data_IF_440334806471
#
_entry.id   IF_440334806471
#
_cell.length_a   1.000
_cell.length_b   1.000
_cell.length_c   1.000
_cell.angle_alpha   90.00
_cell.angle_beta   90.00
_cell.angle_gamma   90.00
#
_symmetry.space_group_name_H-M   'P 1'
#
loop_
_entity.id
_entity.type
_entity.pdbx_description
1 polymer ?
#
# COMPACT_ATOMS: atom_id res chain seq x y z
N UNK A 1 12.28 19.70 -5.67
CA UNK A 1 12.76 17.68 -5.82
C UNK A 1 12.81 17.29 -4.43
N UNK A 2 12.02 16.53 -4.04
CA UNK A 2 12.31 16.03 -3.04
C UNK A 2 12.80 14.30 -2.94
N UNK A 3 13.45 14.14 -2.75
CA UNK A 3 13.97 12.85 -2.12
C UNK A 3 12.84 11.84 -2.08
N UNK A 4 11.90 10.67 -2.85
CA UNK A 4 10.98 10.40 -2.54
C UNK A 4 10.97 9.79 -0.78
N UNK A 5 12.05 10.02 0.07
CA UNK A 5 12.12 9.05 1.02
C UNK A 5 11.47 10.34 1.96
N UNK A 6 12.35 11.37 2.05
CA UNK A 6 11.93 12.64 3.00
C UNK A 6 10.26 13.00 2.99
N UNK A 7 9.89 12.85 1.69
CA UNK A 7 8.10 13.55 1.60
C UNK A 7 7.66 12.18 2.25
N UNK A 8 7.95 11.07 2.24
CA UNK A 8 6.97 9.78 3.00
C UNK A 8 7.29 10.35 4.43
N UNK A 9 8.90 10.85 5.13
CA UNK A 9 9.15 11.25 6.79
C UNK A 9 8.11 12.09 6.87
N UNK A 10 8.26 13.35 6.09
CA UNK A 10 7.09 14.24 6.15
C UNK A 10 5.60 13.61 6.50
N UNK A 11 5.15 13.06 5.64
CA UNK A 11 4.28 12.09 5.71
C UNK A 11 3.74 11.60 6.78
N UNK A 12 4.90 11.06 7.24
CA UNK A 12 4.60 9.55 8.36
C UNK A 12 4.12 10.01 9.80
N UNK A 13 3.73 11.04 10.33
CA UNK A 13 3.47 11.17 11.23
C UNK A 13 1.87 11.49 11.32
N UNK A 14 1.79 12.09 10.46
CA UNK A 14 0.37 12.05 9.18
C UNK A 14 -0.46 10.43 9.51
N UNK A 15 0.80 9.50 9.00
CA UNK A 15 0.41 8.28 8.52
C UNK A 15 0.49 7.14 10.40
N UNK A 16 1.23 7.67 11.33
CA UNK A 16 0.91 6.95 12.54
C UNK A 16 -0.21 6.99 13.44
N UNK A 17 -0.70 6.12 13.46
CA UNK A 17 -2.20 6.20 14.26
C UNK A 17 -2.14 4.57 15.32
N UNK A 18 -3.16 5.10 16.01
CA UNK A 18 -3.43 4.00 17.16
C UNK A 18 -4.04 3.40 16.45
N UNK A 19 -3.66 1.53 16.49
CA UNK A 19 -4.51 0.59 16.06
C UNK A 19 -6.07 0.52 16.79
N UNK A 20 -7.05 0.03 15.93
CA UNK A 20 -8.35 -0.36 16.71
C UNK A 20 -9.54 -0.82 16.19
N UNK A 21 -10.50 -1.81 16.37
CA UNK A 21 -11.60 -1.81 15.65
C UNK A 21 -11.15 -3.67 15.03
N UNK A 22 -11.77 -3.75 14.24
CA UNK A 22 -11.72 -5.54 14.07
C UNK A 22 -10.56 -5.70 12.90
N UNK A 23 -9.66 -6.94 13.26
CA UNK A 23 -8.31 -7.39 12.52
C UNK A 23 -8.23 -6.93 11.08
N UNK A 24 -8.89 -6.88 10.29
CA UNK A 24 -8.65 -5.60 9.05
C UNK A 24 -8.57 -4.24 9.56
N UNK A 25 -9.11 -3.58 10.45
CA UNK A 25 -8.65 -2.09 10.34
C UNK A 25 -7.80 -2.20 11.55
N UNK A 26 -7.48 -2.76 12.83
CA UNK A 26 -5.82 -3.12 13.45
C UNK A 26 -4.90 -3.15 12.58
N UNK A 27 -5.37 -4.03 11.65
CA UNK A 27 -3.98 -4.23 10.84
C UNK A 27 -3.81 -3.66 10.03
N UNK A 28 -4.78 -2.52 9.25
CA UNK A 28 -4.66 -1.67 8.48
C UNK A 28 -4.12 -0.27 8.94
N UNK A 29 -4.26 -0.01 10.47
CA UNK A 29 -3.79 1.29 10.81
C UNK A 29 -2.11 0.60 11.47
N UNK A 30 -1.86 -0.50 11.27
CA UNK A 30 -0.46 -1.29 12.33
C UNK A 30 0.70 -1.32 10.85
N UNK A 31 -0.13 -1.72 9.80
CA UNK A 31 0.90 -1.55 8.72
C UNK A 31 1.82 -0.60 7.94
N UNK A 32 0.97 0.66 7.68
CA UNK A 32 2.28 1.97 8.10
C UNK A 32 2.71 2.22 9.09
N UNK A 33 2.93 1.77 10.27
CA UNK A 33 3.82 1.72 11.27
C UNK A 33 4.60 0.74 11.13
N UNK A 34 4.67 0.42 10.89
CA UNK A 34 6.38 -0.63 10.27
C UNK A 34 6.71 -0.19 8.94
N UNK A 35 6.02 0.88 7.51
CA UNK A 35 6.64 1.11 7.15
C UNK A 35 7.37 2.64 7.75
N UNK A 36 6.85 2.95 8.93
CA UNK A 36 7.16 4.19 9.34
C UNK A 36 8.47 3.93 9.89
N UNK A 37 8.34 2.73 10.57
CA UNK A 37 9.74 2.29 11.37
C UNK A 37 11.32 1.87 9.62
N UNK A 38 10.33 1.20 9.27
CA UNK A 38 11.65 0.50 8.00
C UNK A 38 12.01 2.12 7.73
N UNK A 39 11.39 3.14 7.13
CA UNK A 39 11.82 4.42 6.70
C UNK A 39 12.36 5.45 7.89
N UNK A 40 12.44 4.97 9.22
CA UNK A 40 13.31 6.05 10.08
C UNK A 40 14.50 5.03 10.42
N UNK A 41 14.24 3.81 10.41
CA UNK A 41 15.78 2.62 10.37
C UNK A 41 16.87 3.23 9.36
N UNK A 42 17.02 3.84 8.25
CA UNK A 42 17.35 4.11 6.71
C UNK A 42 17.37 5.87 7.31
N UNK A 43 17.15 6.14 8.03
CA UNK A 43 17.98 7.93 8.30
C UNK A 43 18.50 7.67 9.90
N UNK A 44 19.67 8.44 9.97
CA UNK A 44 20.08 9.04 11.30
C UNK A 44 18.73 9.87 11.73
N UNK A 45 17.48 9.62 12.58
CA UNK A 45 16.54 10.67 12.78
C UNK A 45 15.43 10.27 13.98
N UNK A 46 14.73 11.46 14.74
CA UNK A 46 14.44 11.74 15.55
C UNK A 46 13.93 10.74 16.34
N UNK A 47 14.84 10.68 17.74
CA UNK A 47 14.36 9.16 18.04
C UNK A 47 13.03 9.01 19.02
N UNK A 48 11.89 10.19 19.33
CA UNK A 48 10.97 10.63 19.76
C UNK A 48 9.92 9.78 18.83
N UNK A 49 10.00 10.12 17.67
CA UNK A 49 9.01 9.62 16.15
C UNK A 49 8.99 8.33 16.00
N UNK A 50 10.34 7.52 16.36
CA UNK A 50 10.49 6.11 16.54
C UNK A 50 10.14 5.29 17.62
N UNK A 51 9.95 6.05 18.96
CA UNK A 51 9.41 5.40 19.89
C UNK A 51 7.95 4.92 19.96
N UNK A 52 7.35 6.51 19.50
CA UNK A 52 5.84 6.71 18.94
C UNK A 52 5.52 5.58 18.10
N UNK A 53 6.31 5.46 17.02
CA UNK A 53 6.00 3.90 15.91
C UNK A 53 6.37 3.02 16.28
N UNK A 54 7.37 2.09 17.51
CA UNK A 54 7.13 1.26 18.16
C UNK A 54 6.24 0.64 19.43
N UNK A 55 5.60 2.05 19.65
CA UNK A 55 4.67 2.17 20.64
C UNK A 55 3.50 1.57 20.00
N UNK A 56 3.17 2.39 18.59
CA UNK A 56 2.16 1.76 17.80
C UNK A 56 1.76 0.31 17.25
N UNK A 57 3.29 0.16 17.08
CA UNK A 57 3.52 -1.06 16.27
C UNK A 57 2.84 -2.77 17.64
N UNK A 58 3.28 -2.18 18.70
CA UNK A 58 3.61 -3.46 19.74
C UNK A 58 2.22 -3.29 20.33
N UNK A 59 1.45 -2.22 20.43
CA UNK A 59 0.05 -2.02 20.88
C UNK A 59 -0.87 -2.75 19.80
N UNK A 60 -0.56 -2.89 18.39
CA UNK A 60 -1.40 -3.36 17.42
C UNK A 60 -1.00 -4.80 17.21
N UNK A 61 0.14 -5.03 17.44
CA UNK A 61 0.91 -6.67 17.66
C UNK A 61 -0.27 -7.26 18.44
N UNK A 62 -0.28 -6.49 19.90
CA UNK A 62 -0.91 -6.96 21.01
C UNK A 62 -2.55 -7.58 20.93
N UNK A 63 -3.45 -6.26 19.81
CA UNK A 63 -4.47 -6.51 19.63
C UNK A 63 -4.75 -7.26 18.02
N UNK A 64 -3.58 -7.57 17.20
CA UNK A 64 -3.82 -8.16 16.74
C UNK A 64 -3.92 -9.87 16.83
N UNK A 65 -2.86 -10.30 17.54
CA UNK A 65 -2.98 -11.80 18.26
C UNK A 65 -4.00 -12.23 19.33
N UNK A 66 -4.85 -11.26 19.61
CA UNK A 66 -5.96 -11.34 20.37
C UNK A 66 -7.28 -12.40 19.67
N UNK A 67 -6.76 -11.46 17.75
CA UNK A 67 -8.20 -12.51 17.14
C UNK A 67 -7.29 -13.74 16.89
N UNK A 68 -6.88 -14.18 17.01
CA UNK A 68 -6.16 -16.25 16.78
C UNK A 68 -7.97 -16.56 17.31
N UNK A 69 -8.04 -17.69 16.74
CA UNK A 69 -9.35 -18.65 16.91
C UNK A 69 -8.80 -19.29 17.24
N UNK A 70 -9.38 -20.12 18.39
CA UNK A 70 -9.30 -21.48 19.35
C UNK A 70 -8.36 -22.82 18.64
N UNK A 71 -9.00 -22.90 17.15
CA UNK A 71 -8.40 -23.93 16.39
C UNK A 71 -7.07 -23.74 15.96
N UNK A 72 -6.39 -22.02 15.82
CA UNK A 72 -5.51 -21.56 15.05
C UNK A 72 -6.08 -20.90 13.79
N UNK A 73 -5.53 -19.70 12.93
CA UNK A 73 -5.76 -18.69 11.96
C UNK A 73 -7.01 -17.60 12.65
N UNK A 74 -6.80 -16.91 11.52
CA UNK A 74 -7.35 -15.60 12.04
C UNK A 74 -8.94 -15.17 11.79
N UNK A 75 -9.40 -14.73 12.50
CA UNK A 75 -10.83 -14.31 12.53
C UNK A 75 -10.79 -12.65 12.85
N UNK A 76 -12.36 -11.74 12.19
CA UNK A 76 -12.57 -10.57 12.63
C UNK A 76 -12.51 -9.85 13.53
N UNK A 77 -13.03 -10.60 14.49
CA UNK A 77 -13.36 -10.83 16.12
C UNK A 77 -12.69 -11.25 16.98
N UNK A 78 -11.76 -12.33 16.50
CA UNK A 78 -11.53 -13.67 17.56
C UNK A 78 -12.44 -15.10 17.70
N UNK A 79 -13.47 -14.95 16.75
CA UNK A 79 -14.34 -16.14 16.91
C UNK A 79 -13.76 -17.04 16.17
N UNK A 80 -14.77 -18.49 15.55
CA UNK A 80 -14.26 -19.47 15.29
C UNK A 80 -15.17 -20.04 13.96
N UNK A 81 -14.95 -20.63 13.06
CA UNK A 81 -13.23 -20.80 11.98
C UNK A 81 -12.88 -19.92 12.26
N UNK A 82 -11.37 -19.96 11.88
CA UNK A 82 -10.13 -18.90 11.14
C UNK A 82 -10.34 -18.86 9.81
N UNK A 83 -9.96 -18.00 9.20
CA UNK A 83 -10.37 -17.41 7.85
C UNK A 83 -9.02 -17.24 6.73
N UNK A 84 -8.66 -18.33 5.60
CA UNK A 84 -7.18 -18.36 5.06
C UNK A 84 -6.64 -17.24 4.72
N UNK A 85 -7.41 -16.01 4.09
CA UNK A 85 -6.44 -15.24 3.56
C UNK A 85 -6.43 -14.41 4.58
N UNK A 86 -7.05 -14.32 5.83
CA UNK A 86 -7.02 -13.35 6.77
C UNK A 86 -5.86 -14.09 7.89
N UNK A 87 -5.60 -15.01 7.71
CA UNK A 87 -4.54 -15.67 8.47
C UNK A 87 -3.24 -15.44 7.88
N UNK A 88 -3.54 -15.71 6.54
CA UNK A 88 -1.84 -15.28 5.25
C UNK A 88 -1.87 -13.90 5.91
N UNK A 89 -2.53 -13.47 5.32
CA UNK A 89 -2.52 -11.63 5.73
C UNK A 89 -1.87 -11.52 7.15
N UNK A 90 -2.43 -11.91 8.15
CA UNK A 90 -1.80 -11.53 9.72
C UNK A 90 -0.34 -12.11 9.64
N UNK A 91 -0.23 -13.14 9.12
CA UNK A 91 1.19 -14.02 8.96
C UNK A 91 2.12 -13.24 8.10
N UNK A 92 2.14 -12.85 7.09
CA UNK A 92 3.07 -11.62 6.20
C UNK A 92 3.21 -10.48 7.17
N UNK A 93 1.97 -9.94 7.97
CA UNK A 93 2.31 -8.63 8.74
C UNK A 93 3.13 -8.90 9.87
N UNK A 94 2.71 -9.74 11.16
CA UNK A 94 3.93 -10.90 12.11
C UNK A 94 5.44 -10.83 11.45
N UNK A 95 5.45 -11.55 10.31
CA UNK A 95 6.99 -11.51 9.86
C UNK A 95 7.56 -10.12 9.47
N UNK A 96 7.42 -8.77 8.98
CA UNK A 96 7.73 -8.13 8.30
C UNK A 96 7.54 -7.60 10.17
N UNK A 97 6.57 -7.50 11.02
CA UNK A 97 6.83 -6.75 12.58
C UNK A 97 8.13 -7.37 13.22
N UNK A 98 8.61 -8.73 13.32
CA UNK A 98 10.03 -9.11 13.71
C UNK A 98 10.71 -8.57 13.61
N UNK A 99 11.20 -7.01 12.54
CA UNK A 99 12.52 -6.86 12.37
C UNK A 99 12.40 -5.41 13.15
N UNK A 100 11.52 -5.28 14.09
CA UNK A 100 10.96 -3.95 14.74
C UNK A 100 10.62 -4.41 16.20
N UNK A 101 10.25 -5.69 16.55
CA UNK A 101 9.56 -6.05 18.02
C UNK A 101 9.51 -7.46 18.00
N UNK A 102 9.63 -7.82 19.01
CA UNK A 102 9.54 -9.54 19.75
C UNK A 102 8.14 -10.00 19.09
N UNK A 103 8.39 -10.74 18.67
CA UNK A 103 6.86 -11.62 17.69
C UNK A 103 6.73 -12.59 18.54
N UNK A 104 5.62 -13.66 18.91
CA UNK A 104 5.55 -14.81 19.54
C UNK A 104 5.49 -15.76 18.43
N UNK A 105 6.56 -16.67 18.48
CA UNK A 105 7.47 -17.97 17.60
C UNK A 105 5.88 -18.72 17.18
N UNK A 106 5.50 -19.34 18.36
CA UNK A 106 4.75 -19.82 18.56
C UNK A 106 2.51 -19.61 18.01
N UNK A 107 2.98 -18.93 18.25
CA UNK A 107 1.96 -17.99 17.49
C UNK A 107 1.57 -17.94 16.07
N UNK A 108 2.91 -17.59 15.33
CA UNK A 108 3.37 -17.92 14.03
C UNK A 108 3.42 -19.25 13.59
N UNK A 109 3.95 -20.26 14.44
CA UNK A 109 4.41 -21.66 14.06
C UNK A 109 2.18 -22.28 13.83
N UNK A 110 1.61 -21.71 14.84
CA UNK A 110 0.60 -22.34 14.78
C UNK A 110 -0.17 -22.13 13.89
N UNK A 111 0.09 -20.97 12.85
CA UNK A 111 -0.69 -20.24 12.62
C UNK A 111 -0.39 -20.93 10.60
N UNK A 112 0.67 -21.49 10.90
CA UNK A 112 1.50 -22.13 9.59
C UNK A 112 1.20 -23.40 9.13
N UNK A 113 0.62 -23.76 10.57
CA UNK A 113 0.30 -25.15 10.65
C UNK A 113 -0.76 -25.60 10.76
N UNK A 114 -1.95 -24.12 11.09
CA UNK A 114 -3.37 -23.96 10.48
C UNK A 114 -3.38 -23.70 8.92
N UNK A 115 -2.48 -22.85 8.30
CA UNK A 115 -3.08 -23.02 6.94
C UNK A 115 -2.78 -24.51 6.20
N UNK A 116 -1.39 -24.79 7.17
CA UNK A 116 -1.29 -26.87 6.12
C UNK A 116 -2.40 -27.14 6.36
N UNK A 117 -3.06 -27.31 7.14
CA UNK A 117 -4.45 -28.37 7.35
C UNK A 117 -5.25 -27.70 6.75
N UNK A 118 -5.41 -26.31 6.16
CA UNK A 118 -6.30 -26.16 5.57
C UNK A 118 -6.20 -26.32 3.49
N UNK A 119 -5.24 -27.14 3.75
CA UNK A 119 -4.73 -27.73 1.91
C UNK A 119 -6.25 -28.70 1.49
N UNK A 120 -6.18 -28.23 0.43
CA UNK A 120 -7.53 -28.77 -0.04
C UNK A 120 -7.27 -30.19 -0.89
N UNK A 121 -6.33 -30.83 -0.68
CA UNK A 121 -5.89 -32.09 -1.73
C UNK A 121 -5.99 -31.47 -2.89
N UNK A 122 -6.17 -30.72 -3.74
CA UNK A 122 -6.37 -29.98 -4.83
C UNK A 122 -5.30 -28.93 -5.66
N UNK A 123 -4.45 -29.01 -4.90
CA UNK A 123 -3.41 -27.54 -5.37
C UNK A 123 -3.90 -26.06 -5.13
N UNK A 124 -4.60 -26.26 -3.86
CA UNK A 124 -5.38 -24.82 -2.96
C UNK A 124 -5.19 -25.18 -1.41
N UNK A 125 -6.63 -24.11 -0.62
CA UNK A 125 -6.77 -23.99 0.59
C UNK A 125 -8.25 -24.33 0.43
N UNK A 126 -8.58 -24.75 1.04
CA UNK A 126 -10.02 -24.28 1.55
C UNK A 126 -10.69 -23.25 1.96
N UNK A 127 -11.92 -22.82 1.89
CA UNK A 127 -12.21 -21.63 1.30
C UNK A 127 -13.64 -21.51 2.31
N UNK A 128 -13.54 -20.71 3.48
CA UNK A 128 -15.32 -20.50 3.84
C UNK A 128 -15.68 -19.51 3.40
N UNK A 129 -16.36 -19.95 2.30
CA UNK A 129 -17.02 -19.17 1.68
C UNK A 129 -18.05 -18.51 1.98
N UNK A 130 -18.25 -17.19 1.74
CA UNK A 130 -19.28 -16.02 1.88
C UNK A 130 -19.20 -14.87 1.57
N UNK A 131 -19.98 -13.90 1.60
CA UNK A 131 -20.30 -12.86 0.70
C UNK A 131 -20.03 -11.70 0.63
N UNK A 132 -18.37 -11.50 1.70
CA UNK A 132 -17.95 -10.47 1.99
C UNK A 132 -16.95 -10.64 2.83
N UNK A 133 -15.92 -9.52 1.93
CA UNK A 133 -14.49 -9.92 2.89
C UNK A 133 -13.39 -10.37 1.81
N UNK A 134 -12.90 -11.03 2.83
CA UNK A 134 -11.84 -11.99 2.62
C UNK A 134 -12.56 -13.64 2.34
N UNK A 135 -13.99 -13.55 2.78
CA UNK A 135 -14.52 -14.96 2.56
C UNK A 135 -15.35 -15.10 0.89
N UNK A 136 -15.42 -13.85 0.19
CA UNK A 136 -15.98 -13.46 -1.21
C UNK A 136 -14.62 -13.04 -2.03
N UNK A 137 -13.40 -13.97 -2.16
CA UNK A 137 -12.30 -13.66 -2.92
C UNK A 137 -12.47 -15.01 -3.78
N UNK A 138 -12.07 -14.69 -5.05
CA UNK A 138 -11.81 -15.98 -5.98
C UNK A 138 -11.11 -16.70 -5.45
N UNK A 139 -11.55 -18.08 -5.66
CA UNK A 139 -9.91 -19.20 -5.29
C UNK A 139 -8.78 -19.00 -5.76
N UNK A 140 -8.61 -18.78 -6.68
CA UNK A 140 -7.12 -18.34 -7.21
C UNK A 140 -6.53 -17.17 -7.07
N UNK A 141 -7.23 -16.44 -6.50
CA UNK A 141 -6.58 -15.04 -5.95
C UNK A 141 -6.10 -15.57 -4.63
N UNK A 142 -6.91 -16.39 -3.61
CA UNK A 142 -6.82 -16.66 -2.56
C UNK A 142 -5.30 -17.45 -2.40
N UNK A 143 -5.88 -18.69 -3.23
CA UNK A 143 -4.14 -19.15 -3.25
C UNK A 143 -3.27 -18.51 -3.56
N UNK A 144 -3.20 -17.72 -5.16
CA UNK A 144 -1.84 -17.18 -5.01
C UNK A 144 -1.35 -16.22 -4.06
N UNK A 145 -2.32 -15.84 -3.47
CA UNK A 145 -1.79 -14.67 -1.89
C UNK A 145 -0.83 -15.84 -1.13
N UNK A 146 -1.80 -16.44 -0.35
CA UNK A 146 -1.19 -17.56 0.49
C UNK A 146 0.08 -18.37 0.51
N UNK A 147 0.16 -18.73 -1.42
CA UNK A 147 1.32 -18.94 -1.70
C UNK A 147 2.78 -18.20 -1.51
N UNK A 148 2.10 -16.92 -2.08
CA UNK A 148 2.73 -15.75 -2.15
C UNK A 148 3.41 -15.58 -0.28
N UNK A 149 2.88 -15.42 0.43
CA UNK A 149 3.20 -14.97 1.91
C UNK A 149 4.01 -16.00 2.59
N UNK A 150 3.30 -17.29 2.33
CA UNK A 150 4.02 -18.91 2.93
C UNK A 150 5.65 -18.95 2.22
N UNK A 151 6.08 -18.38 1.01
CA UNK A 151 7.26 -18.39 0.34
C UNK A 151 8.00 -17.26 0.81
N UNK A 152 7.43 -15.95 0.86
CA UNK A 152 8.15 -14.42 1.61
C UNK A 152 8.42 -14.90 3.23
N UNK A 153 8.04 -16.17 3.75
CA UNK A 153 8.40 -16.37 5.42
C UNK A 153 9.40 -17.56 5.06
N UNK A 154 9.60 -18.11 4.54
CA UNK A 154 10.21 -19.21 4.03
C UNK A 154 9.73 -20.76 3.87
N UNK A 155 8.69 -20.91 3.87
CA UNK A 155 7.77 -21.97 4.10
C UNK A 155 8.23 -22.40 2.70
N UNK A 156 8.03 -24.03 2.53
CA UNK A 156 8.61 -24.74 1.74
C UNK A 156 7.44 -25.86 1.02
N UNK A 157 7.20 -26.31 1.99
CA UNK A 157 6.23 -27.55 1.97
C UNK A 157 4.57 -26.75 1.37
N UNK A 158 4.85 -26.10 0.00
CA UNK A 158 3.78 -25.72 -0.35
C UNK A 158 3.78 -25.88 -2.32
N UNK A 159 4.57 -27.13 -2.68
CA UNK A 159 5.06 -27.38 -3.76
C UNK A 159 3.86 -27.67 -4.97
N UNK A 160 2.60 -28.74 -4.36
CA UNK A 160 1.67 -28.43 -5.20
C UNK A 160 0.35 -27.37 -5.20
N UNK A 161 0.65 -26.58 -4.01
CA UNK A 161 -0.08 -25.37 -4.24
C UNK A 161 0.63 -24.37 -5.27
N UNK A 162 1.99 -24.54 -5.21
CA UNK A 162 2.90 -23.27 -5.78
C UNK A 162 2.38 -23.60 -7.43
N UNK A 163 2.58 -25.08 -7.71
CA UNK A 163 2.51 -25.45 -9.16
C UNK A 163 0.84 -24.73 -9.42
N UNK A 164 0.10 -25.23 -8.96
CA UNK A 164 -1.32 -25.03 -9.20
C UNK A 164 -1.39 -23.45 -9.63
N UNK A 165 -1.21 -22.82 -8.40
CA UNK A 165 -1.03 -21.21 -8.52
C UNK A 165 -0.66 -20.63 -9.30
N UNK A 166 0.83 -21.07 -10.34
CA UNK A 166 1.27 -20.69 -11.27
C UNK A 166 0.57 -21.28 -12.43
N UNK A 167 0.87 -22.61 -12.91
CA UNK A 167 0.12 -22.82 -13.61
C UNK A 167 -1.12 -22.31 -14.10
N UNK A 168 -2.08 -21.59 -13.47
CA UNK A 168 -3.28 -20.98 -13.61
C UNK A 168 -2.71 -19.11 -13.45
N UNK A 169 -2.04 -18.46 -13.06
CA UNK A 169 -1.32 -17.22 -13.39
C UNK A 169 -0.34 -17.36 -14.43
N UNK A 170 0.01 -18.19 -15.24
CA UNK A 170 0.52 -17.89 -16.42
C UNK A 170 -0.46 -18.19 -18.15
N UNK A 171 -1.78 -18.88 -17.26
CA UNK A 171 -3.05 -18.84 -18.29
C UNK A 171 -3.77 -17.45 -18.21
N UNK A 172 -3.73 -17.20 -17.10
CA UNK A 172 -4.62 -15.69 -16.73
C UNK A 172 -3.84 -14.50 -17.70
N UNK A 173 -5.06 -13.34 -17.30
CA UNK A 173 -4.23 -12.51 -17.46
C UNK A 173 -4.46 -11.43 -16.55
N UNK A 174 -4.75 -11.97 -15.17
CA UNK A 174 -4.51 -11.07 -14.13
C UNK A 174 -3.12 -10.72 -13.36
N UNK A 175 -2.97 -9.33 -13.79
CA UNK A 175 -1.30 -9.20 -13.06
C UNK A 175 -1.42 -9.23 -11.65
N UNK A 176 -2.32 -8.93 -10.83
CA UNK A 176 -2.34 -9.14 -9.43
C UNK A 176 -2.01 -10.54 -9.35
N UNK A 177 -2.52 -11.57 -9.98
CA UNK A 177 -1.90 -12.87 -9.38
C UNK A 177 -0.56 -13.21 -9.95
N UNK A 178 -0.35 -13.04 -11.45
CA UNK A 178 0.74 -13.11 -11.30
C UNK A 178 1.89 -12.44 -11.40
N UNK A 179 1.88 -11.25 -10.69
CA UNK A 179 2.88 -11.07 -9.51
C UNK A 179 3.23 -10.98 -8.71
N UNK A 180 1.85 -11.62 -7.66
CA UNK A 180 2.20 -12.43 -6.49
C UNK A 180 2.81 -13.70 -6.48
N UNK A 181 2.85 -14.41 -7.64
CA UNK A 181 3.31 -15.93 -8.01
C UNK A 181 5.03 -15.37 -8.50
N UNK A 182 5.25 -13.98 -9.26
CA UNK A 182 6.56 -13.85 -9.44
C UNK A 182 7.29 -13.61 -8.27
N UNK A 183 6.76 -12.89 -6.88
CA UNK A 183 7.61 -13.04 -6.21
C UNK A 183 7.76 -14.42 -5.54
N UNK A 184 6.40 -15.19 -5.74
CA UNK A 184 6.93 -16.72 -5.20
C UNK A 184 7.92 -17.48 -5.57
N UNK A 185 8.06 -17.32 -6.68
CA UNK A 185 8.70 -18.08 -7.79
C UNK A 185 9.84 -17.91 -7.35
N UNK A 186 10.38 -16.39 -7.30
CA UNK A 186 11.64 -15.87 -6.61
C UNK A 186 11.94 -16.73 -5.61
N UNK A 187 10.95 -16.09 -4.46
CA UNK A 187 11.40 -17.12 -3.33
C UNK A 187 11.69 -18.54 -3.15
N UNK A 188 10.93 -19.25 -4.01
CA UNK A 188 11.66 -20.71 -4.56
C UNK A 188 12.47 -21.13 -5.02
N UNK A 189 12.89 -20.41 -5.45
CA UNK A 189 14.31 -20.16 -6.32
C UNK A 189 13.64 -20.66 -7.77
N UNK A 190 12.99 -20.59 -7.95
CA UNK A 190 12.05 -21.47 -9.78
C UNK A 190 12.28 -19.75 -10.71
N UNK A 191 13.38 -19.54 -11.03
CA UNK A 191 14.24 -18.51 -11.68
C UNK A 191 13.47 -18.36 -13.21
N UNK A 192 13.49 -19.69 -13.36
CA UNK A 192 12.52 -19.37 -14.91
C UNK A 192 10.93 -19.19 -14.90
N UNK A 193 10.07 -19.69 -13.75
CA UNK A 193 8.54 -19.07 -14.04
C UNK A 193 8.94 -17.97 -13.45
N UNK A 194 9.64 -17.27 -12.46
CA UNK A 194 10.10 -16.33 -12.39
C UNK A 194 9.66 -14.98 -13.58
N UNK A 195 10.64 -15.27 -14.37
CA UNK A 195 10.86 -14.70 -15.60
C UNK A 195 9.52 -14.40 -16.65
N UNK A 196 9.23 -15.72 -16.76
CA UNK A 196 8.07 -15.92 -17.40
C UNK A 196 7.05 -15.26 -16.94
N UNK A 197 6.66 -15.30 -15.80
CA UNK A 197 5.91 -14.03 -15.06
C UNK A 197 5.94 -12.99 -15.03
N UNK A 198 6.90 -12.12 -14.98
CA UNK A 198 7.39 -10.57 -15.34
C UNK A 198 6.82 -10.43 -16.91
N UNK A 199 7.36 -11.52 -17.84
CA UNK A 199 7.45 -11.01 -19.38
C UNK A 199 5.84 -11.32 -19.46
N UNK A 200 4.95 -11.53 -18.92
CA UNK A 200 3.39 -11.88 -18.96
C UNK A 200 2.62 -10.78 -18.49
N UNK A 201 3.22 -10.20 -17.82
CA UNK A 201 2.96 -8.89 -17.01
C UNK A 201 3.30 -7.58 -17.87
N UNK A 202 4.66 -7.66 -18.45
CA UNK A 202 4.67 -6.75 -19.63
C UNK A 202 3.78 -6.80 -20.83
N UNK A 203 3.54 -7.98 -21.12
CA UNK A 203 2.80 -8.13 -22.21
C UNK A 203 1.53 -7.90 -21.86
N UNK A 204 0.68 -8.19 -20.81
CA UNK A 204 -0.07 -7.43 -20.17
C UNK A 204 -0.37 -5.57 -20.26
N UNK A 205 0.34 -5.27 -19.93
CA UNK A 205 0.86 -3.75 -20.10
C UNK A 205 1.16 -2.80 -21.47
N UNK A 206 1.00 -3.89 -22.82
CA UNK A 206 1.54 -2.84 -24.26
C UNK A 206 0.41 -2.51 -24.38
N UNK A 207 0.75 -1.33 -24.81
CA UNK A 207 -0.24 -0.01 -25.04
C UNK A 207 -1.06 -0.25 -23.72
N UNK A 208 -1.44 0.03 -22.73
CA UNK A 208 -1.59 0.40 -22.03
C UNK A 208 -1.40 0.80 -20.64
N UNK A 209 -2.00 1.82 -19.72
CA UNK A 209 -2.07 2.06 -18.68
C UNK A 209 -2.21 1.44 -17.49
N UNK A 210 -1.01 1.62 -16.59
CA UNK A 210 -1.73 0.56 -15.21
C UNK A 210 -2.96 0.29 -14.58
N UNK A 211 -3.70 1.62 -14.56
CA UNK A 211 -5.05 1.86 -14.61
C UNK A 211 -6.14 1.02 -15.36
N UNK A 212 -5.83 0.73 -16.45
CA UNK A 212 -6.40 -0.06 -17.38
C UNK A 212 -6.07 -1.34 -17.69
N UNK A 213 -5.29 -2.19 -17.13
CA UNK A 213 -4.99 -3.77 -16.80
C UNK A 213 -6.27 -4.69 -16.27
N UNK A 214 -6.11 -5.40 -16.62
CA UNK A 214 -7.37 -6.51 -16.37
C UNK A 214 -6.37 -7.08 -14.82
N UNK A 215 -7.50 -7.30 -13.77
CA UNK A 215 -7.37 -7.65 -12.15
C UNK A 215 -8.67 -7.84 -11.82
N UNK A 216 -8.82 -9.14 -11.64
CA UNK A 216 -10.36 -9.59 -11.20
C UNK A 216 -10.79 -8.99 -9.58
N UNK A 217 -9.44 -9.67 -8.45
CA UNK A 217 -10.00 -8.54 -7.36
C UNK A 217 -8.75 -8.85 -6.90
N UNK A 218 -8.62 -7.89 -5.60
CA UNK A 218 -7.11 -7.92 -5.18
C UNK A 218 -7.59 -8.97 -3.75
N UNK A 219 -6.70 -8.83 -3.22
CA UNK A 219 -6.75 -9.72 -1.47
C UNK A 219 -7.47 -9.47 -0.44
N UNK A 220 -8.01 -7.57 -0.11
CA UNK A 220 -8.84 -6.76 0.52
C UNK A 220 -10.01 -6.31 -0.75
N UNK A 221 -10.15 -7.17 -2.06
CA UNK A 221 -10.96 -6.58 -2.76
C UNK A 221 -11.10 -4.89 -3.43
N UNK A 222 -9.73 -4.03 -3.19
CA UNK A 222 -10.00 -3.38 -3.68
C UNK A 222 -10.66 -2.52 -4.76
N UNK A 223 -10.73 -1.37 -5.33
CA UNK A 223 -11.22 -0.96 -6.55
C UNK A 223 -11.01 0.46 -7.16
N UNK A 224 -10.99 0.74 -8.35
CA UNK A 224 -10.60 1.80 -8.58
C UNK A 224 -8.97 2.23 -8.60
N UNK A 225 -8.14 3.45 -8.40
CA UNK A 225 -6.99 3.57 -8.22
C UNK A 225 -6.29 2.95 -7.17
N UNK A 226 -6.64 2.52 -5.92
CA UNK A 226 -6.20 1.34 -4.96
C UNK A 226 -5.41 -0.01 -5.64
N UNK A 227 -6.75 -0.68 -6.56
CA UNK A 227 -6.48 -1.86 -6.85
C UNK A 227 -5.36 -1.64 -7.68
N UNK A 228 -5.17 -0.38 -8.41
CA UNK A 228 -3.98 -0.62 -9.52
C UNK A 228 -2.60 -0.58 -9.07
N UNK A 229 -2.73 0.58 -7.76
CA UNK A 229 -1.25 0.40 -7.35
C UNK A 229 -0.82 -0.47 -6.26
N UNK A 230 -1.99 -1.10 -6.02
CA UNK A 230 -1.67 -2.42 -5.81
C UNK A 230 -0.67 -3.91 -5.99
N UNK A 231 -1.20 -3.62 -7.46
CA UNK A 231 -0.46 -4.35 -8.32
C UNK A 231 0.59 -4.60 -8.94
N UNK A 232 0.33 -2.93 -9.07
CA UNK A 232 1.92 -2.31 -9.48
C UNK A 232 3.05 -2.57 -8.96
N UNK A 233 2.67 -2.07 -7.26
CA UNK A 233 3.57 -2.06 -5.89
C UNK A 233 3.86 -3.66 -6.09
N UNK A 234 3.58 -4.45 -6.10
CA UNK A 234 4.21 -5.90 -6.07
C UNK A 234 4.95 -6.70 -7.43
N UNK A 235 4.46 -5.68 -8.48
CA UNK A 235 4.95 -5.85 -9.51
C UNK A 235 6.44 -5.01 -9.43
N UNK A 236 6.52 -3.86 -8.97
CA UNK A 236 7.77 -3.61 -8.58
C UNK A 236 8.66 -3.91 -7.43
N UNK A 237 8.17 -4.48 -6.48
CA UNK A 237 8.57 -5.41 -5.73
C UNK A 237 9.48 -6.44 -6.38
N UNK A 238 8.90 -7.29 -7.26
CA UNK A 238 9.39 -7.88 -8.04
C UNK A 238 10.25 -7.56 -8.89
N UNK A 239 10.28 -6.52 -10.20
CA UNK A 239 11.43 -6.02 -10.93
C UNK A 239 12.67 -5.75 -9.76
N UNK A 240 12.56 -5.28 -8.49
CA UNK A 240 13.64 -4.93 -7.63
C UNK A 240 14.89 -6.34 -7.25
N UNK A 241 13.67 -7.63 -7.50
CA UNK A 241 14.65 -8.57 -7.52
C UNK A 241 16.11 -9.00 -8.15
N UNK A 242 15.50 -8.33 -9.35
CA UNK A 242 16.66 -8.02 -10.61
C UNK A 242 17.87 -7.32 -10.12
N UNK A 243 18.16 -6.49 -9.09
CA UNK A 243 19.33 -5.65 -8.76
C UNK A 243 19.79 -5.09 -9.69
N UNK A 244 18.48 -4.32 -10.94
CA UNK A 244 19.45 -3.74 -11.50
C UNK A 244 18.36 -2.21 -12.09
N UNK A 245 18.75 -1.06 -12.29
CA UNK A 245 17.78 0.10 -12.59
C UNK A 245 17.19 -0.47 -14.14
N UNK A 246 16.08 -0.35 -13.82
CA UNK A 246 15.52 -0.62 -15.62
C UNK A 246 14.04 0.35 -15.73
N UNK A 247 14.09 1.08 -17.23
CA UNK A 247 13.04 1.85 -17.26
C UNK A 247 11.53 1.51 -16.76
N UNK A 248 11.61 0.47 -16.87
CA UNK A 248 10.24 -0.45 -16.53
C UNK A 248 9.62 -0.15 -15.17
N UNK A 249 10.88 -0.08 -14.10
CA UNK A 249 10.90 -0.31 -12.31
C UNK A 249 10.81 1.26 -12.72
N UNK A 250 11.33 1.93 -13.77
CA UNK A 250 11.36 3.72 -13.19
C UNK A 250 9.95 3.67 -13.44
N UNK A 251 9.49 3.49 -14.71
CA UNK A 251 8.20 4.12 -14.74
C UNK A 251 7.01 3.07 -13.54
N UNK A 252 7.03 1.80 -13.58
CA UNK A 252 5.96 1.63 -12.37
C UNK A 252 6.09 1.70 -10.71
N UNK A 253 7.23 2.82 -11.07
CA UNK A 253 7.69 3.76 -9.53
C UNK A 253 6.65 5.33 -9.78
N UNK A 254 7.13 5.26 -11.10
CA UNK A 254 6.75 6.94 -11.18
C UNK A 254 4.73 6.82 -10.93
N UNK A 255 4.07 5.71 -11.53
CA UNK A 255 3.04 5.02 -11.62
C UNK A 255 2.40 5.44 -10.22
N UNK A 256 3.42 4.46 -9.20
CA UNK A 256 3.07 4.16 -8.02
C UNK A 256 2.62 5.77 -6.95
N UNK A 257 4.10 6.44 -7.33
CA UNK A 257 4.31 7.46 -6.27
C UNK A 257 2.87 8.94 -6.99
N UNK A 258 2.99 9.21 -7.88
CA UNK A 258 1.96 9.62 -8.49
C UNK A 258 0.41 9.78 -7.84
N UNK A 259 0.35 8.16 -8.03
CA UNK A 259 -1.29 7.65 -7.57
C UNK A 259 -1.43 8.06 -5.95
N UNK A 260 -0.16 8.96 -5.07
CA UNK A 260 -0.16 9.54 -3.90
C UNK A 260 -1.44 10.51 -3.69
N UNK A 261 -2.32 10.48 -2.79
CA UNK A 261 -3.07 11.27 -2.12
C UNK A 261 -2.86 11.82 -0.85
N UNK A 262 -3.54 12.47 -0.17
CA UNK A 262 -3.31 12.92 1.39
C UNK A 262 -3.23 12.19 2.53
N UNK A 263 -4.00 10.93 1.83
CA UNK A 263 -4.58 9.94 3.29
C UNK A 263 -3.43 8.95 2.35
N UNK A 264 -2.84 8.96 1.62
CA UNK A 264 -2.03 7.63 1.28
C UNK A 264 -2.07 7.02 -0.07
N UNK A 265 -2.01 6.01 -0.71
CA UNK A 265 -2.63 5.51 -2.19
C UNK A 265 -3.52 4.68 -2.22
N UNK A 266 -4.89 5.45 -1.81
CA UNK A 266 -6.35 4.91 -1.25
C UNK A 266 -6.35 4.23 -0.61
N UNK A 267 -6.59 2.42 -0.53
CA UNK A 267 -6.73 1.91 0.80
C UNK A 267 -5.51 1.59 1.47
N UNK A 268 -5.74 0.70 2.62
CA UNK A 268 -4.76 0.86 3.41
C UNK A 268 -3.84 -0.40 2.77
N UNK A 269 -3.94 -1.28 1.81
CA UNK A 269 -3.41 -2.48 1.33
C UNK A 269 -2.36 -2.12 0.43
N UNK A 270 -3.06 -0.76 -0.39
CA UNK A 270 -2.39 -0.21 -1.73
C UNK A 270 -0.95 1.27 -0.78
N UNK A 271 -1.84 1.10 0.48
CA UNK A 271 -0.38 2.14 1.08
C UNK A 271 0.57 1.34 1.27
N UNK A 272 0.15 0.36 2.09
CA UNK A 272 1.39 -0.98 2.53
C UNK A 272 2.01 -1.12 1.81
N UNK A 273 1.79 -2.10 0.51
CA UNK A 273 2.56 -1.93 -0.78
C UNK A 273 3.29 -0.75 -1.27
N UNK A 274 3.25 -0.07 -1.56
CA UNK A 274 3.42 1.10 -2.23
C UNK A 274 4.55 1.77 -1.46
N UNK A 275 4.36 1.80 0.27
CA UNK A 275 5.02 2.58 0.77
C UNK A 275 6.17 1.17 0.38
N UNK A 276 6.36 -0.09 0.53
CA UNK A 276 6.86 -1.24 0.58
C UNK A 276 7.95 -1.33 -0.58
N UNK A 277 7.08 -0.84 -1.51
CA UNK A 277 7.87 -0.60 -3.02
C UNK A 277 9.01 0.75 -3.11
N UNK A 278 8.70 1.78 -2.70
CA UNK A 278 9.15 3.02 -2.17
C UNK A 278 10.21 2.90 -1.81
N UNK A 279 9.99 2.24 -0.36
CA UNK A 279 11.22 2.19 0.83
C UNK A 279 12.05 1.18 0.70
N UNK A 280 12.13 -0.17 -0.62
CA UNK A 280 12.97 -0.40 -0.72
C UNK A 280 13.16 -0.15 -2.32
N UNK A 281 13.05 0.48 -3.27
CA UNK A 281 13.60 1.53 -4.40
C UNK A 281 14.49 2.62 -3.71
N UNK A 282 13.87 3.03 -2.99
CA UNK A 282 15.00 3.89 -2.03
C UNK A 282 16.11 3.79 -1.27
N UNK A 283 16.49 1.96 -0.81
CA UNK A 283 17.43 2.00 -0.33
C UNK A 283 18.09 1.64 -1.44
N UNK A 284 18.01 0.94 -2.47
CA UNK A 284 18.63 0.77 -3.92
C UNK A 284 19.53 1.62 -4.70
N UNK A 285 18.39 2.85 -4.87
CA UNK A 285 18.96 3.80 -5.09
C UNK A 285 19.83 4.89 -4.46
N UNK A 286 19.94 4.84 -3.23
CA UNK A 286 21.07 5.65 -2.33
C UNK A 286 22.52 4.67 -2.26
N UNK A 287 22.51 3.72 -2.63
CA UNK A 287 23.58 2.85 -2.51
C UNK A 287 24.42 3.32 -4.13
N UNK A 288 23.59 3.88 -5.19
CA UNK A 288 24.28 4.06 -6.32
C UNK A 288 24.25 5.59 -6.97
N UNK A 289 24.52 6.56 -6.01
CA UNK A 289 24.09 7.86 -6.85
C UNK A 289 24.74 8.89 -6.02
N UNK A 290 26.06 9.88 -6.02
CA UNK A 290 26.94 10.68 -5.64
C UNK A 290 25.81 12.28 -5.82
N UNK A 291 26.03 12.93 -5.51
CA UNK A 291 24.51 14.14 -5.14
C UNK A 291 24.57 14.91 -6.66
N UNK A 292 23.48 14.95 -6.88
CA UNK A 292 23.15 15.20 -8.60
C UNK A 292 22.89 16.76 -8.48
N UNK A 293 23.55 17.69 -9.80
CA UNK A 293 23.51 18.95 -10.29
C UNK A 293 21.94 18.84 -10.66
N UNK A 294 21.14 19.68 -10.22
CA UNK A 294 19.59 20.21 -10.26
C UNK A 294 19.49 21.27 -9.95
N UNK A 295 18.95 22.06 -11.18
CA UNK A 295 18.30 23.44 -10.93
C UNK A 295 16.89 23.96 -11.40
N UNK A 296 16.18 24.52 -10.89
CA UNK A 296 14.87 24.74 -11.23
C UNK A 296 13.79 26.17 -11.14
N UNK A 297 13.25 26.42 -12.35
CA UNK A 297 13.32 27.71 -12.68
C UNK A 297 11.40 27.87 -12.40
N UNK A 298 10.40 29.25 -11.98
CA UNK A 298 9.20 28.81 -11.75
C UNK A 298 9.24 29.87 -12.86
N UNK A 299 8.22 30.18 -13.88
CA UNK A 299 7.73 31.10 -14.97
C UNK A 299 9.25 31.61 -15.58
N UNK A 300 10.02 31.17 -15.96
CA UNK A 300 11.05 31.52 -16.12
C UNK A 300 12.44 32.03 -15.49
N UNK A 301 11.84 32.23 -14.31
CA UNK A 301 12.97 32.69 -13.16
C UNK A 301 13.54 31.48 -12.66
N UNK A 302 14.80 31.70 -12.54
CA UNK A 302 15.48 31.06 -11.83
C UNK A 302 15.61 30.95 -9.78
N UNK A 303 14.65 29.41 -9.24
CA UNK A 303 14.67 29.58 -7.65
C UNK A 303 15.84 29.16 -7.30
N UNK A 304 16.43 29.56 -6.47
CA UNK A 304 17.24 29.49 -5.21
C UNK A 304 17.17 27.94 -4.90
N UNK A 305 17.54 26.81 -5.02
CA UNK A 305 18.14 25.64 -4.71
C UNK A 305 18.47 25.51 -3.54
N UNK A 306 18.02 25.16 -2.17
CA UNK A 306 18.39 24.84 -1.06
C UNK A 306 18.46 23.26 -0.81
N UNK A 307 19.51 22.57 -0.26
CA UNK A 307 19.51 21.14 0.07
C UNK A 307 19.10 21.34 1.36
N UNK A 308 17.82 20.48 2.24
CA UNK A 308 17.59 20.53 3.46
C UNK A 308 18.55 19.28 4.32
N UNK A 309 18.30 18.79 5.57
CA UNK A 309 19.00 17.99 6.14
C UNK A 309 18.79 16.85 5.45
N UNK A 310 17.68 16.13 5.32
CA UNK A 310 17.22 15.08 3.97
C UNK A 310 18.54 15.03 2.81
N UNK A 311 18.78 15.61 2.20
CA UNK A 311 18.90 15.96 0.99
C UNK A 311 17.99 16.35 -0.16
N UNK A 312 17.01 16.87 0.30
CA UNK A 312 16.19 17.05 -0.63
C UNK A 312 16.48 18.48 -1.04
N UNK A 313 15.90 18.85 -2.41
CA UNK A 313 16.14 20.27 -3.39
C UNK A 313 14.96 20.74 -3.03
N UNK A 314 14.89 21.95 -2.46
CA UNK A 314 13.61 22.57 -1.67
C UNK A 314 13.69 23.97 -2.61
N UNK A 315 12.56 24.39 -3.27
CA UNK A 315 12.77 25.83 -3.87
C UNK A 315 11.85 26.45 -3.39
N UNK A 316 11.83 27.95 -2.93
CA UNK A 316 10.93 28.55 -2.79
C UNK A 316 9.83 29.54 -3.13
N UNK A 317 8.94 28.73 -4.02
CA UNK A 317 8.48 29.40 -5.24
C UNK A 317 7.30 30.14 -4.55
N UNK A 318 7.14 30.85 -3.33
CA UNK A 318 5.99 31.07 -2.98
C UNK A 318 5.81 32.66 -3.78
N UNK A 319 6.71 33.61 -3.60
CA UNK A 319 7.33 34.73 -4.23
C UNK A 319 6.60 35.04 -5.21
N UNK A 320 6.36 34.21 -6.42
CA UNK A 320 6.68 33.95 -8.06
C UNK A 320 5.43 33.22 -8.44
N UNK A 321 4.70 32.53 -7.44
CA UNK A 321 3.09 32.09 -8.23
C UNK A 321 2.21 33.22 -8.55
N UNK A 322 1.88 33.16 -9.78
CA UNK A 322 0.45 33.55 -9.89
C UNK A 322 -0.69 33.37 -10.13
N UNK A 323 -1.74 33.95 -10.18
CA UNK A 323 -3.02 33.65 -10.51
C UNK A 323 -2.76 33.13 -12.08
N UNK A 324 -4.10 31.49 -12.00
CA UNK A 324 -3.66 31.23 -12.93
C UNK A 324 -2.71 30.14 -13.68
N UNK A 325 -2.27 30.07 -14.89
CA UNK A 325 -1.04 29.24 -15.65
C UNK A 325 0.09 29.55 -14.78
N UNK A 326 1.08 28.91 -14.33
CA UNK A 326 2.41 28.64 -13.64
C UNK A 326 3.17 27.41 -14.90
N UNK A 327 4.63 27.97 -15.19
CA UNK A 327 5.14 27.14 -15.80
C UNK A 327 6.66 26.84 -14.78
N UNK A 328 6.45 25.71 -14.45
CA UNK A 328 7.56 25.00 -13.34
C UNK A 328 8.52 24.57 -14.41
N UNK A 329 10.12 24.69 -14.53
CA UNK A 329 10.73 23.74 -15.24
C UNK A 329 12.24 23.03 -14.30
N UNK A 330 12.51 22.01 -14.27
CA UNK A 330 13.26 21.47 -13.67
C UNK A 330 14.20 20.66 -14.90
N UNK A 331 15.86 21.15 -14.16
CA UNK A 331 17.03 20.49 -14.61
C UNK A 331 17.94 19.71 -14.20
N UNK A 332 17.89 18.34 -14.64
CA UNK A 332 18.95 17.84 -13.83
C UNK A 332 20.73 17.41 -14.88
N UNK A 333 21.27 17.97 -14.25
CA UNK A 333 22.47 18.01 -14.91
C UNK A 333 23.29 16.40 -14.90
N UNK A 334 24.51 16.56 -15.96
CA UNK A 334 25.13 14.74 -15.92
C UNK A 334 23.49 14.02 -16.69
N UNK A 335 24.66 12.96 -17.19
CA UNK A 335 23.34 11.92 -17.34
C UNK A 335 22.91 10.49 -16.46
N UNK A 336 22.96 11.29 -15.29
CA UNK A 336 22.40 10.62 -14.39
C UNK A 336 20.91 10.01 -14.19
N UNK A 337 20.36 9.29 -14.43
CA UNK A 337 18.81 8.54 -13.92
C UNK A 337 18.44 9.35 -12.35
N UNK A 338 18.47 10.14 -11.75
CA UNK A 338 18.32 10.85 -10.66
C UNK A 338 16.37 10.78 -10.51
N UNK A 339 15.57 10.32 -9.46
CA UNK A 339 14.34 10.08 -9.44
C UNK A 339 14.07 11.39 -8.61
N UNK A 340 12.88 12.34 -9.49
CA UNK A 340 12.33 13.22 -8.19
C UNK A 340 10.77 13.17 -8.00
N UNK A 341 10.75 13.48 -7.26
CA UNK A 341 9.21 13.97 -7.03
C UNK A 341 8.68 15.47 -7.21
N UNK A 342 7.73 15.94 -8.04
CA UNK A 342 6.98 17.52 -7.82
C UNK A 342 5.58 17.38 -6.97
N UNK A 343 5.57 18.11 -6.35
CA UNK A 343 4.24 18.35 -5.71
C UNK A 343 3.91 19.79 -5.61
N UNK A 344 2.24 20.07 -5.56
CA UNK A 344 2.05 21.53 -5.40
C UNK A 344 0.70 21.20 -4.50
N UNK A 345 0.96 21.81 -3.11
CA UNK A 345 0.01 21.84 -2.04
C UNK A 345 -0.83 23.57 -2.36
N UNK A 346 -2.07 22.92 -2.17
CA UNK A 346 -2.78 24.25 -2.08
C UNK A 346 -4.35 23.97 -0.91
N UNK A 347 -5.04 24.77 -0.91
CA UNK A 347 -6.17 24.61 0.16
C UNK A 347 -7.15 25.11 -0.59
N UNK A 348 -8.40 23.57 -0.57
CA UNK A 348 -9.92 24.01 -0.85
C UNK A 348 -10.79 23.70 0.08
N UNK A 349 -11.61 24.95 -0.63
CA UNK A 349 -12.53 25.23 0.74
C UNK A 349 -13.72 23.92 0.31
N UNK A 350 -13.78 23.16 -0.85
CA UNK A 350 -14.52 22.05 -1.09
C UNK A 350 -14.18 20.78 -0.88
N UNK A 351 -14.50 19.32 -0.80
CA UNK A 351 -13.86 18.14 -0.69
C UNK A 351 -13.71 17.63 -1.59
N UNK A 352 -12.62 17.05 -1.51
CA UNK A 352 -12.01 15.89 -3.06
C UNK A 352 -12.94 14.79 -2.99
N UNK A 353 -14.33 14.87 -4.20
CA UNK A 353 -14.84 14.04 -4.38
C UNK A 353 -14.74 13.36 -5.80
N UNK A 354 -14.63 11.95 -5.55
CA UNK A 354 -14.57 11.46 -7.34
C UNK A 354 -15.86 11.15 -7.85
N UNK A 355 -16.01 11.05 -9.04
CA UNK A 355 -17.23 10.65 -9.65
C UNK A 355 -17.28 9.69 -9.55
N UNK A 356 -16.42 8.83 -9.43
CA UNK A 356 -16.33 6.96 -9.02
C UNK A 356 -16.82 6.56 -7.98
N UNK A 357 -16.98 7.30 -6.66
CA UNK A 357 -17.35 6.77 -5.53
C UNK A 357 -18.50 6.58 -5.66
N UNK A 358 -18.33 5.10 -4.92
CA UNK A 358 -19.98 4.20 -4.91
C UNK A 358 -20.75 4.70 -3.78
N UNK A 359 -20.72 5.79 -3.13
CA UNK A 359 -21.42 6.31 -1.90
C UNK A 359 -21.04 7.93 -2.22
N UNK A 360 -21.77 8.29 -1.93
CA UNK A 360 -22.34 9.67 -1.47
C UNK A 360 -22.29 10.72 -0.17
N UNK A 361 -21.51 11.37 0.26
CA UNK A 361 -22.09 12.18 1.62
C UNK A 361 -22.70 13.28 1.23
N UNK A 362 -23.31 13.91 1.57
CA UNK A 362 -23.97 15.49 1.30
C UNK A 362 -24.36 15.87 2.95
N UNK A 363 -23.95 17.09 3.01
CA UNK A 363 -24.40 17.83 4.30
C UNK A 363 -24.86 19.39 3.49
N UNK A 364 -25.77 19.18 4.59
CA UNK A 364 -26.58 20.93 4.47
C UNK A 364 -26.59 21.05 5.98
N UNK A 365 -26.64 22.65 6.06
CA UNK A 365 -26.56 23.56 7.12
C UNK A 365 -28.35 24.22 7.17
N UNK A 366 -29.00 23.62 8.12
CA UNK A 366 -30.36 24.28 8.10
C UNK A 366 -30.52 26.03 8.00
N UNK A 367 -29.40 26.10 8.72
CA UNK A 367 -28.80 27.73 8.22
C UNK A 367 -27.32 28.14 8.49
N UNK A 368 -26.93 28.86 7.48
CA UNK A 368 -25.52 29.29 7.26
C UNK A 368 -25.11 30.93 7.93
N UNK A 369 -26.22 31.50 8.34
CA UNK A 369 -25.84 32.54 9.16
C UNK A 369 -26.62 32.74 10.77
N UNK A 370 -25.77 32.40 11.97
CA UNK A 370 -26.37 32.40 13.34
C UNK A 370 -25.47 33.50 13.71
N UNK A 371 -26.35 33.94 15.21
CA UNK A 371 -25.92 34.85 15.93
C UNK A 371 -24.97 33.66 17.54
N UNK A 372 -24.44 34.67 18.05
CA UNK A 372 -23.64 34.03 19.22
C UNK A 372 -24.08 33.22 19.95
N UNK A 373 -24.08 31.79 20.35
CA UNK A 373 -24.76 31.25 21.11
C UNK A 373 -25.83 30.89 20.61
N UNK A 374 -26.33 30.63 19.04
CA UNK A 374 -27.57 29.98 18.69
C UNK A 374 -26.68 29.10 17.91
N UNK A 375 -28.00 27.93 17.88
CA UNK A 375 -27.93 26.38 17.89
C UNK A 375 -28.00 26.32 16.25
N UNK A 376 -27.36 25.40 15.14
CA UNK A 376 -28.00 25.21 13.73
C UNK A 376 -28.22 23.38 13.79
N UNK A 377 -28.56 23.11 12.76
CA UNK A 377 -28.83 21.55 12.60
C UNK A 377 -28.15 21.49 11.19
N UNK A 378 -27.02 20.41 11.45
CA UNK A 378 -25.94 19.75 10.19
C UNK A 378 -27.08 18.33 9.79
N UNK A 379 -27.50 18.37 8.65
CA UNK A 379 -28.29 17.26 8.14
C UNK A 379 -27.20 16.56 6.92
N UNK A 380 -27.05 15.51 7.43
CA UNK A 380 -26.02 14.33 7.09
C UNK A 380 -26.76 13.70 6.23
N UNK A 381 -26.51 13.30 4.99
CA UNK A 381 -27.43 12.42 4.26
C UNK A 381 -26.10 11.48 3.97
N UNK A 382 -25.79 10.36 3.41
CA UNK A 382 -25.09 9.08 3.04
C UNK A 382 -26.27 8.03 2.32
N UNK A 383 -25.73 8.24 1.08
CA UNK A 383 -26.58 7.18 -0.27
C UNK A 383 -25.76 6.39 -0.63
N UNK A 384 -25.69 5.24 -1.03
CA UNK A 384 -25.18 3.82 -1.77
C UNK A 384 -25.46 4.78 -3.09
N UNK A 385 -24.68 4.92 -4.25
CA UNK A 385 -25.65 5.09 -5.43
C UNK A 385 -25.66 3.57 -6.18
N UNK A 386 -25.14 2.86 -5.74
CA UNK A 386 -24.93 1.21 -6.63
C UNK A 386 -26.09 0.58 -6.24
N UNK A 387 -26.49 -0.68 -7.26
CA UNK A 387 -26.90 -1.46 -6.59
C UNK A 387 -26.59 -2.86 -5.55
N UNK A 388 -25.19 -2.57 -5.68
CA UNK A 388 -23.83 -3.62 -4.99
C UNK A 388 -24.13 -3.09 -3.46
N UNK A 389 -23.92 -4.10 -2.96
CA UNK A 389 -23.21 -3.89 -1.33
C UNK A 389 -21.76 -3.46 -1.32
N UNK A 390 -21.76 -1.71 -0.60
CA UNK A 390 -20.31 -1.39 -0.43
C UNK A 390 -20.07 -1.61 1.08
N UNK A 391 -18.84 -2.58 1.29
CA UNK A 391 -18.42 -2.99 2.22
C UNK A 391 -17.90 -2.03 3.28
N UNK A 392 -18.33 -2.66 4.74
CA UNK A 392 -17.91 -1.55 5.62
C UNK A 392 -17.43 -0.24 5.94
N UNK A 393 -18.65 0.41 5.19
CA UNK A 393 -18.42 1.89 5.10
C UNK A 393 -18.42 2.87 6.47
N UNK A 394 -16.84 3.20 6.52
CA UNK A 394 -16.67 4.37 7.59
C UNK A 394 -17.25 6.04 7.37
N UNK A 395 -17.80 6.86 7.95
CA UNK A 395 -18.45 7.95 7.70
C UNK A 395 -17.75 8.65 9.05
N UNK A 396 -17.42 9.55 8.47
CA UNK A 396 -16.35 10.56 9.61
C UNK A 396 -17.39 12.03 9.47
N UNK A 397 -17.90 12.27 10.13
CA UNK A 397 -18.25 14.04 10.24
C UNK A 397 -17.48 14.71 11.60
N UNK A 398 -16.81 15.50 10.43
CA UNK A 398 -16.43 16.86 12.06
C UNK A 398 -17.45 17.69 11.77
N UNK A 399 -17.71 18.11 12.91
CA UNK A 399 -18.97 19.10 13.32
C UNK A 399 -17.90 20.60 13.32
N UNK A 400 -18.29 21.60 12.72
CA UNK A 400 -17.70 23.00 12.82
C UNK A 400 -17.78 23.50 14.20
N UNK A 401 -16.21 23.40 14.81
CA UNK A 401 -16.00 24.18 15.72
C UNK A 401 -15.12 25.09 16.13
#
# INVERSE_FOLDING_TARGET
>A
IVNPYNELSNGLEAMLREPGGCFEQVSSTNYPNIMALQLLSAKGMDENMKQKALSFLNTGYQKLKNYESKNGGFEWYGGNPGHEALTAYGLLQFYEMKNFIAVDKDLVKRSIDWLYSRKDNKGGYQQNKGKYGFTSIPYEVNNAYIVYVLSEIGEKNIDKEYQTALAEALKSRDVYRTALMALAAYNLNDLVSYKKLLDNIKTALKGKEYAKVEVANTIVRSYGLSKSVEWASLYALALMKEGKMSEELLSVMDFIQSSKKVGGFGSTQATALALKAVTTFSKDIRNSVNQPQISAALNNMAQATTFDAGGNITTNTTSGIKAGENTVSVTIGNDQMVPYLFYVNYLSSLPNNSPQCELELKTSLAQSKLKVSETTRLKVEFTNKTKKVVQNPLVRIGIPG
#
